data_IF_694350849632
#
_entry.id   IF_694350849632
#
_cell.length_a   1.000
_cell.length_b   1.000
_cell.length_c   1.000
_cell.angle_alpha   90.00
_cell.angle_beta   90.00
_cell.angle_gamma   90.00
#
_symmetry.space_group_name_H-M   'P 1'
#
loop_
_entity.id
_entity.type
_entity.pdbx_description
1 polymer ?
#
# COMPACT_ATOMS: atom_id res chain seq x y z
N UNK A 1 -3.57 -26.56 -71.75
CA UNK A 1 -2.24 -28.54 -71.27
C UNK A 1 -2.38 -28.22 -70.23
N UNK A 2 -2.77 -28.73 -69.28
CA UNK A 2 -3.75 -30.66 -69.92
C UNK A 2 -4.44 -30.90 -68.69
N UNK A 3 -6.01 -31.03 -69.62
CA UNK A 3 -6.85 -32.11 -68.24
C UNK A 3 -6.24 -33.12 -68.10
N UNK A 4 -6.63 -34.28 -67.21
CA UNK A 4 -7.28 -35.36 -66.79
C UNK A 4 -7.17 -36.11 -65.99
N UNK A 5 -8.54 -35.87 -65.74
CA UNK A 5 -9.87 -37.24 -64.40
C UNK A 5 -9.45 -38.38 -65.16
N UNK A 6 -9.69 -39.18 -64.04
CA UNK A 6 -10.04 -40.41 -64.23
C UNK A 6 -9.47 -41.09 -62.96
N UNK A 7 -10.92 -41.62 -61.72
CA UNK A 7 -11.92 -42.45 -61.85
C UNK A 7 -12.29 -43.13 -60.94
N UNK A 8 -12.61 -43.16 -60.15
CA UNK A 8 -13.53 -44.10 -58.73
C UNK A 8 -13.12 -45.40 -58.83
N UNK A 9 -13.03 -45.68 -57.31
CA UNK A 9 -13.32 -47.36 -57.13
C UNK A 9 -13.69 -47.19 -55.66
N UNK A 10 -14.88 -46.99 -55.31
CA UNK A 10 -15.34 -47.43 -53.51
C UNK A 10 -15.12 -48.88 -53.12
N UNK A 11 -14.38 -49.15 -52.33
CA UNK A 11 -14.83 -50.60 -51.24
C UNK A 11 -14.61 -50.04 -49.59
N UNK A 12 -15.68 -50.55 -49.11
CA UNK A 12 -15.97 -50.13 -47.51
C UNK A 12 -15.21 -51.30 -47.32
N UNK A 13 -14.62 -51.47 -45.62
CA UNK A 13 -14.58 -52.15 -44.60
C UNK A 13 -14.13 -51.31 -43.36
N UNK A 14 -14.19 -51.34 -42.25
CA UNK A 14 -14.12 -51.15 -40.99
C UNK A 14 -13.77 -49.92 -39.79
N UNK A 15 -14.98 -49.84 -39.58
CA UNK A 15 -15.60 -49.22 -38.24
C UNK A 15 -14.76 -49.96 -37.40
N UNK A 16 -13.86 -48.79 -36.76
CA UNK A 16 -13.63 -49.69 -34.95
C UNK A 16 -13.07 -48.20 -33.84
N UNK A 17 -13.87 -47.71 -33.70
CA UNK A 17 -13.74 -46.61 -32.36
C UNK A 17 -12.60 -46.74 -31.44
N UNK A 18 -12.05 -46.02 -31.42
CA UNK A 18 -11.31 -45.18 -30.05
C UNK A 18 -11.06 -43.70 -29.76
N UNK A 19 -12.04 -43.60 -29.55
CA UNK A 19 -11.89 -42.29 -29.31
C UNK A 19 -11.53 -41.85 -27.52
N UNK A 20 -10.30 -41.96 -27.54
CA UNK A 20 -9.37 -42.00 -25.79
C UNK A 20 -10.11 -40.34 -25.89
N UNK A 21 -11.13 -39.90 -24.72
CA UNK A 21 -11.19 -38.73 -23.84
C UNK A 21 -10.52 -38.73 -22.97
N UNK A 22 -9.26 -38.40 -22.81
CA UNK A 22 -8.47 -38.09 -21.48
C UNK A 22 -9.29 -36.97 -20.74
N UNK A 23 -10.06 -37.46 -20.06
CA UNK A 23 -10.75 -36.42 -18.82
C UNK A 23 -9.67 -35.90 -17.80
N UNK A 24 -8.71 -34.89 -18.36
CA UNK A 24 -7.80 -34.08 -17.27
C UNK A 24 -8.48 -33.57 -16.13
N UNK A 25 -8.86 -34.65 -15.54
CA UNK A 25 -9.47 -33.45 -14.05
C UNK A 25 -8.44 -32.75 -13.73
N UNK A 26 -8.50 -31.14 -13.69
CA UNK A 26 -7.60 -30.87 -13.06
C UNK A 26 -7.88 -30.53 -11.68
N UNK A 27 -6.97 -31.37 -11.12
CA UNK A 27 -7.20 -30.29 -9.51
C UNK A 27 -6.73 -29.22 -9.60
N UNK A 28 -7.66 -28.48 -9.75
CA UNK A 28 -7.54 -26.94 -8.59
C UNK A 28 -7.79 -27.26 -7.44
N UNK A 29 -6.59 -27.31 -6.49
CA UNK A 29 -6.34 -26.92 -5.02
C UNK A 29 -7.52 -26.47 -4.51
N UNK A 30 -8.80 -26.61 -3.70
CA UNK A 30 -9.51 -26.32 -3.02
C UNK A 30 -8.76 -25.15 -2.20
N UNK A 31 -9.03 -23.76 -2.26
CA UNK A 31 -8.82 -22.63 -1.08
C UNK A 31 -9.19 -23.24 -0.22
N UNK A 32 -8.58 -23.96 0.85
CA UNK A 32 -9.47 -24.67 2.30
C UNK A 32 -9.82 -23.54 2.87
N UNK A 33 -11.61 -23.57 2.77
CA UNK A 33 -11.99 -22.20 3.66
C UNK A 33 -11.45 -22.54 5.31
N UNK A 34 -11.08 -21.26 5.43
CA UNK A 34 -10.57 -21.10 7.26
C UNK A 34 -11.76 -21.24 7.83
N UNK A 35 -11.90 -21.59 9.06
CA UNK A 35 -12.59 -21.85 9.97
C UNK A 35 -13.07 -20.30 9.87
N UNK A 36 -14.75 -20.27 9.94
CA UNK A 36 -15.30 -19.07 10.12
C UNK A 36 -14.23 -18.21 11.38
N UNK A 37 -13.61 -16.58 10.75
CA UNK A 37 -13.02 -15.90 12.12
C UNK A 37 -11.73 -16.14 11.81
N UNK A 38 -11.09 -17.14 11.30
CA UNK A 38 -9.58 -17.24 11.72
C UNK A 38 -8.45 -16.98 10.52
N UNK A 39 -7.39 -16.55 10.57
CA UNK A 39 -6.68 -16.55 9.29
C UNK A 39 -5.00 -16.77 9.47
N UNK A 40 -4.64 -17.14 8.48
CA UNK A 40 -3.29 -17.48 8.18
C UNK A 40 -2.14 -16.87 7.73
N UNK A 41 -0.86 -16.77 8.63
CA UNK A 41 -0.05 -15.92 8.40
C UNK A 41 1.02 -16.61 8.21
N UNK A 42 2.45 -16.22 7.31
CA UNK A 42 2.20 -14.36 7.11
C UNK A 42 1.28 -14.40 5.84
N UNK A 43 0.55 -13.13 5.69
CA UNK A 43 0.19 -12.63 4.63
C UNK A 43 0.85 -12.79 3.54
N UNK A 44 2.63 -12.19 3.45
CA UNK A 44 3.32 -11.91 2.61
C UNK A 44 4.31 -12.61 3.16
N UNK A 45 4.53 -13.71 2.04
CA UNK A 45 6.10 -14.74 2.41
C UNK A 45 7.50 -14.10 2.21
N UNK A 46 7.40 -13.19 1.41
CA UNK A 46 8.91 -12.53 1.30
C UNK A 46 8.88 -11.21 1.40
N UNK A 47 8.51 -9.85 1.24
CA UNK A 47 8.24 -8.66 1.60
C UNK A 47 6.92 -8.25 1.56
N UNK A 48 6.42 -7.12 2.31
CA UNK A 48 5.73 -6.79 3.06
C UNK A 48 5.78 -5.75 4.34
N UNK A 49 6.64 -5.20 4.64
CA UNK A 49 7.10 -4.21 5.12
C UNK A 49 5.90 -2.94 5.47
N UNK A 50 5.94 -2.19 6.48
CA UNK A 50 4.73 -1.46 7.17
C UNK A 50 3.45 -1.93 5.75
N UNK A 51 2.31 -2.35 6.62
CA UNK A 51 1.09 -2.95 5.61
C UNK A 51 0.62 -2.14 6.33
N UNK A 52 -0.10 -1.28 5.34
CA UNK A 52 -1.72 -0.92 5.25
C UNK A 52 -2.83 -1.36 4.61
N UNK A 53 -3.96 -1.68 5.34
CA UNK A 53 -5.35 -2.62 5.17
C UNK A 53 -6.62 -1.90 5.09
N UNK A 54 -7.44 -1.41 4.26
CA UNK A 54 -8.36 -0.88 4.25
C UNK A 54 -9.27 -1.76 3.33
N UNK A 55 -10.69 -1.88 4.26
CA UNK A 55 -11.78 -2.62 3.72
C UNK A 55 -12.78 -1.56 3.08
N UNK A 56 -12.73 -1.76 1.82
CA UNK A 56 -14.17 -0.74 1.22
C UNK A 56 -14.29 -1.61 -0.19
N UNK A 57 -16.12 -1.08 -0.18
CA UNK A 57 -16.94 -1.43 -1.13
C UNK A 57 -16.63 -3.36 -1.74
N UNK A 58 -16.84 -4.06 -0.64
CA UNK A 58 -17.02 -5.28 -0.69
C UNK A 58 -15.29 -6.00 -0.97
N UNK A 59 -14.35 -4.93 -0.78
CA UNK A 59 -12.67 -5.95 -0.98
C UNK A 59 -11.56 -4.95 0.45
N UNK A 60 -10.60 -5.90 0.34
CA UNK A 60 -9.75 -5.69 1.10
C UNK A 60 -8.49 -5.09 0.12
N UNK A 61 -8.16 -3.75 0.42
CA UNK A 61 -6.75 -3.49 -0.20
C UNK A 61 -5.87 -3.15 0.30
N UNK A 62 -4.28 -3.86 0.03
CA UNK A 62 -3.33 -4.15 1.30
C UNK A 62 -2.20 -2.82 -0.06
N UNK A 63 -1.53 -2.57 0.39
CA UNK A 63 -0.17 -1.54 0.72
C UNK A 63 0.99 -1.99 0.87
N UNK A 64 1.90 -1.61 0.63
CA UNK A 64 3.31 -2.71 1.78
C UNK A 64 4.85 -1.75 1.41
N UNK A 65 5.32 -1.58 2.00
CA UNK A 65 6.62 -1.11 1.77
C UNK A 65 6.99 -1.54 0.37
N UNK A 66 7.36 -0.76 -1.18
CA UNK A 66 8.36 -1.70 -2.34
C UNK A 66 9.64 -0.94 -2.28
N UNK A 67 10.35 -0.02 -1.60
CA UNK A 67 11.92 0.31 -1.44
C UNK A 67 12.00 0.97 -3.03
N UNK A 68 10.72 1.23 -4.17
CA UNK A 68 11.58 1.34 -5.65
C UNK A 68 10.71 2.64 -5.72
N UNK A 69 10.63 3.20 -6.55
CA UNK A 69 9.88 4.28 -7.89
C UNK A 69 9.00 3.81 -7.97
N UNK A 70 7.97 2.84 -7.48
CA UNK A 70 7.34 1.96 -7.70
C UNK A 70 6.09 2.16 -6.80
N UNK A 71 5.00 2.41 -6.41
CA UNK A 71 3.93 2.04 -5.70
C UNK A 71 3.23 1.18 -6.06
N UNK A 72 2.67 -0.47 -5.42
CA UNK A 72 1.78 -1.16 -5.91
C UNK A 72 0.66 -1.52 -5.06
N UNK A 73 -0.32 -1.98 -5.03
CA UNK A 73 -1.32 -2.32 -3.96
C UNK A 73 -2.26 -3.80 -4.53
N UNK A 74 -2.32 -4.37 -3.19
CA UNK A 74 -2.96 -5.39 -3.76
C UNK A 74 -5.05 -5.57 -3.48
N UNK A 75 -5.79 -5.81 -4.40
CA UNK A 75 -7.29 -6.15 -3.88
C UNK A 75 -7.67 -7.56 -3.47
N UNK A 76 -8.33 -7.75 -2.88
CA UNK A 76 -9.46 -9.27 -2.56
C UNK A 76 -10.30 -8.83 -1.73
N UNK A 77 -11.37 -10.06 -2.34
CA UNK A 77 -12.85 -9.81 -1.31
C UNK A 77 -12.69 -10.25 0.02
N UNK A 78 -11.47 -11.48 0.38
CA UNK A 78 -11.02 -11.56 2.11
C UNK A 78 -9.63 -11.57 1.84
N UNK A 79 -9.71 -11.86 3.32
CA UNK A 79 -7.79 -11.61 3.60
C UNK A 79 -7.05 -12.72 3.39
N UNK A 80 -7.69 -13.92 3.52
CA UNK A 80 -6.78 -14.84 2.72
C UNK A 80 -6.32 -14.94 1.05
N UNK A 81 -7.35 -14.00 0.16
CA UNK A 81 -7.30 -13.83 -0.91
C UNK A 81 -5.97 -13.14 -1.37
N UNK A 82 -5.93 -12.30 -0.09
CA UNK A 82 -4.76 -10.93 -0.55
C UNK A 82 -3.41 -11.78 -0.84
N UNK A 83 -3.34 -12.60 0.18
CA UNK A 83 -1.82 -13.68 0.05
C UNK A 83 -1.59 -14.13 -1.50
N UNK A 84 -2.68 -14.35 -2.21
CA UNK A 84 -2.33 -14.91 -3.87
C UNK A 84 -2.40 -13.87 -5.00
N UNK A 85 -3.31 -12.68 -4.12
CA UNK A 85 -3.63 -11.57 -5.06
C UNK A 85 -2.05 -10.89 -5.64
N UNK A 86 -2.04 -10.41 -7.14
CA UNK A 86 -1.01 -9.69 -7.89
C UNK A 86 -0.95 -8.37 -7.31
N UNK A 87 0.00 -8.11 -6.65
CA UNK A 87 0.80 -6.10 -7.07
C UNK A 87 -0.08 -6.18 -8.12
N UNK A 88 -0.62 -5.01 -8.04
CA UNK A 88 -0.56 -3.74 -9.37
C UNK A 88 0.23 -2.83 -9.01
N UNK A 89 1.13 -1.89 -10.04
CA UNK A 89 1.41 -0.44 -10.04
C UNK A 89 0.16 0.25 -9.41
N UNK A 90 0.05 0.97 -9.07
CA UNK A 90 -0.49 2.44 -9.33
C UNK A 90 -0.04 3.43 -9.28
N UNK A 91 1.12 3.36 -9.10
CA UNK A 91 1.89 4.81 -9.62
C UNK A 91 3.31 4.51 -9.89
N UNK A 92 3.90 5.73 -10.47
CA UNK A 92 5.32 5.39 -10.35
C UNK A 92 5.97 6.59 -10.68
N UNK A 93 6.93 7.10 -10.20
CA UNK A 93 7.89 8.38 -9.69
C UNK A 93 8.74 8.20 -10.78
N UNK A 94 9.38 9.22 -11.93
CA UNK A 94 10.06 9.35 -12.97
C UNK A 94 11.20 10.58 -12.28
N UNK A 95 10.67 11.25 -11.12
CA UNK A 95 11.54 12.43 -10.75
C UNK A 95 12.50 12.19 -9.55
N UNK A 96 13.68 12.50 -10.18
CA UNK A 96 15.04 12.09 -9.67
C UNK A 96 14.81 12.92 -7.48
N UNK A 97 14.02 13.82 -7.72
CA UNK A 97 14.11 14.49 -6.17
C UNK A 97 13.12 13.85 -5.17
N UNK A 98 12.33 13.16 -5.76
CA UNK A 98 11.27 12.26 -4.94
C UNK A 98 11.02 11.04 -5.47
N UNK A 99 11.58 10.10 -6.11
CA UNK A 99 11.35 9.00 -6.94
C UNK A 99 11.60 7.73 -5.99
N UNK A 100 12.54 7.93 -5.12
CA UNK A 100 13.10 6.83 -4.39
C UNK A 100 13.28 6.18 -2.93
N UNK A 101 13.29 5.01 -2.84
CA UNK A 101 13.24 4.40 -1.57
C UNK A 101 11.70 4.73 -1.24
N UNK A 102 10.27 4.21 -1.75
CA UNK A 102 9.16 4.35 -1.38
C UNK A 102 8.87 3.30 -0.16
N UNK A 103 8.24 4.11 0.75
CA UNK A 103 8.38 3.26 2.07
C UNK A 103 7.19 4.01 2.70
N UNK A 104 6.38 2.94 3.74
CA UNK A 104 5.13 2.82 4.59
C UNK A 104 4.00 3.94 4.09
N UNK A 105 3.20 3.58 3.23
CA UNK A 105 2.44 3.48 2.32
C UNK A 105 0.93 3.49 3.03
N UNK A 106 0.35 4.33 3.48
CA UNK A 106 -1.24 5.03 3.81
C UNK A 106 -1.95 5.89 3.29
N UNK A 107 -3.22 5.02 2.89
CA UNK A 107 -4.51 5.73 2.03
C UNK A 107 -6.18 5.64 3.11
N UNK A 108 -6.37 7.18 2.53
CA UNK A 108 -7.47 6.94 3.23
C UNK A 108 -8.52 8.00 2.06
N UNK A 109 -9.74 7.33 2.70
CA UNK A 109 -10.84 8.42 1.89
C UNK A 109 -11.24 9.64 2.26
N UNK A 110 -10.30 10.34 1.83
CA UNK A 110 -10.97 12.11 2.64
C UNK A 110 -11.93 13.07 1.84
N UNK A 111 -12.45 13.99 1.70
CA UNK A 111 -12.94 15.11 1.05
C UNK A 111 -11.95 15.92 0.74
N UNK A 112 -11.47 15.96 -0.18
CA UNK A 112 -10.76 16.84 -0.42
C UNK A 112 -11.68 18.27 -1.50
N UNK A 113 -11.02 19.22 -1.84
CA UNK A 113 -11.30 20.63 -2.32
C UNK A 113 -12.70 20.44 -3.83
N UNK A 114 -12.14 19.19 -4.34
CA UNK A 114 -12.73 18.78 -5.72
C UNK A 114 -13.41 17.57 -5.84
N UNK A 115 -13.99 17.72 -4.52
CA UNK A 115 -14.82 16.17 -3.92
C UNK A 115 -13.62 14.90 -2.76
N UNK A 116 -14.17 13.81 -3.52
CA UNK A 116 -13.92 12.89 -2.35
C UNK A 116 -13.20 12.07 -3.29
N UNK A 117 -11.68 11.89 -2.57
CA UNK A 117 -10.75 10.95 -3.26
C UNK A 117 -9.91 10.01 -2.27
N UNK A 118 -9.39 9.45 -2.62
CA UNK A 118 -8.39 8.25 -2.30
C UNK A 118 -6.99 9.70 -2.14
N UNK A 119 -6.35 9.34 -0.98
CA UNK A 119 -5.36 10.40 -0.49
C UNK A 119 -4.24 9.11 -0.43
N UNK A 120 -2.95 9.30 -0.84
CA UNK A 120 -2.22 7.84 -0.68
C UNK A 120 -0.77 8.16 -0.30
N UNK A 121 -0.48 8.10 1.27
CA UNK A 121 0.50 9.22 1.45
C UNK A 121 1.80 7.96 1.87
N UNK A 122 3.14 8.34 1.17
CA UNK A 122 4.45 7.71 0.95
C UNK A 122 5.58 8.23 1.52
N UNK A 123 6.33 7.94 1.59
CA UNK A 123 7.91 8.60 1.94
C UNK A 123 8.51 8.10 0.55
N UNK A 124 9.31 9.02 0.52
CA UNK A 124 10.64 9.23 -0.57
C UNK A 124 11.24 10.10 -0.89
N UNK A 125 12.44 9.81 -1.32
CA UNK A 125 13.49 10.83 -1.05
C UNK A 125 14.62 10.64 -3.01
N UNK A 126 15.32 10.99 -2.72
CA UNK A 126 16.58 10.84 -3.75
C UNK A 126 17.58 9.50 -3.96
N UNK A 127 17.64 9.04 -5.17
CA UNK A 127 18.38 8.21 -5.05
C UNK A 127 19.88 7.77 -4.92
N UNK A 128 19.92 6.82 -4.06
CA UNK A 128 21.67 6.42 -3.74
C UNK A 128 22.15 7.10 -1.94
N UNK A 129 21.08 7.40 -1.65
CA UNK A 129 20.75 8.05 0.24
C UNK A 129 19.62 7.80 0.85
N UNK A 130 19.40 7.39 2.03
CA UNK A 130 18.03 7.22 2.49
C UNK A 130 18.25 8.76 3.40
N UNK A 131 18.95 9.76 3.91
CA UNK A 131 19.07 11.17 4.22
C UNK A 131 18.07 12.18 3.82
N UNK A 132 17.16 12.05 3.04
CA UNK A 132 16.33 12.63 2.06
C UNK A 132 15.10 12.21 1.99
N UNK A 133 14.64 11.31 3.02
CA UNK A 133 13.23 11.45 3.05
C UNK A 133 12.28 12.22 3.34
N UNK A 134 11.23 12.18 2.65
CA UNK A 134 10.34 13.01 2.87
C UNK A 134 8.64 12.53 3.11
N UNK A 135 8.17 13.11 3.31
CA UNK A 135 6.19 12.60 3.30
C UNK A 135 6.19 13.40 1.82
N UNK A 136 5.22 12.19 1.15
CA UNK A 136 4.50 12.77 -0.32
C UNK A 136 3.08 12.24 0.20
N UNK A 137 2.18 12.15 -0.78
CA UNK A 137 0.86 12.59 -0.92
C UNK A 137 0.74 12.70 -2.56
N UNK A 138 -0.51 11.00 -3.09
CA UNK A 138 -0.94 11.41 -4.59
C UNK A 138 -2.45 11.88 -4.13
N UNK A 139 -3.16 11.93 -4.93
CA UNK A 139 -4.48 11.72 -5.05
C UNK A 139 -5.19 11.05 -6.45
N UNK A 140 -6.04 10.18 -6.12
CA UNK A 140 -7.07 9.08 -6.70
C UNK A 140 -7.79 9.99 -7.57
N UNK A 141 -8.00 9.24 -8.82
CA UNK A 141 -9.08 10.09 -9.70
C UNK A 141 -10.88 10.60 -8.78
N UNK A 142 -10.63 9.57 -8.51
CA UNK A 142 -11.95 9.36 -7.72
C UNK A 142 -12.01 8.40 -6.76
N UNK A 143 -13.18 7.67 -6.31
CA UNK A 143 -13.16 6.64 -5.14
C UNK A 143 -12.96 5.54 -5.29
N UNK A 144 -11.99 4.91 -6.29
CA UNK A 144 -11.48 3.60 -6.55
C UNK A 144 -10.26 3.53 -5.88
N UNK A 145 -9.91 3.10 -4.73
CA UNK A 145 -8.81 2.76 -4.07
C UNK A 145 -7.62 2.52 -4.85
N UNK A 146 -7.51 1.63 -6.12
CA UNK A 146 -7.11 1.18 -6.89
C UNK A 146 -6.36 2.33 -7.88
N UNK A 147 -6.95 3.90 -7.66
CA UNK A 147 -6.44 4.70 -8.46
C UNK A 147 -7.72 4.80 -9.75
N UNK A 148 -6.77 5.55 -11.26
CA UNK A 148 -5.17 5.65 -11.13
C UNK A 148 -5.03 6.86 -9.98
N UNK A 149 -3.47 6.75 -9.60
CA UNK A 149 -3.11 8.33 -8.71
C UNK A 149 -2.37 8.84 -9.60
N UNK A 150 -2.10 10.15 -9.01
CA UNK A 150 -1.24 11.72 -9.70
C UNK A 150 -0.85 12.14 -8.13
N UNK A 151 0.48 12.37 -8.78
CA UNK A 151 1.18 13.25 -7.46
C UNK A 151 0.46 14.46 -7.19
N UNK A 152 0.54 14.75 -5.70
CA UNK A 152 -0.14 15.80 -4.95
C UNK A 152 0.83 16.75 -4.91
N UNK A 153 1.17 16.45 -3.61
CA UNK A 153 2.16 17.43 -2.98
C UNK A 153 3.50 16.51 -2.21
N UNK A 154 4.17 17.58 -2.00
CA UNK A 154 5.01 17.06 -0.61
C UNK A 154 4.56 17.70 0.63
N UNK A 155 4.18 16.86 1.68
CA UNK A 155 3.78 17.64 2.95
C UNK A 155 4.87 17.78 4.29
N UNK A 156 5.01 18.82 4.40
CA UNK A 156 6.13 19.29 5.21
C UNK A 156 5.64 20.60 6.41
N UNK A 157 6.69 20.59 7.29
CA UNK A 157 6.21 22.06 8.53
C UNK A 157 7.66 23.14 7.53
N UNK A 158 6.58 24.16 6.92
CA UNK A 158 7.64 25.02 6.70
C UNK A 158 8.50 25.91 7.35
N UNK A 159 8.12 25.89 9.01
CA UNK A 159 9.38 26.27 9.85
C UNK A 159 10.40 24.96 10.28
N UNK A 160 9.71 24.07 9.83
CA UNK A 160 10.90 22.63 9.88
C UNK A 160 10.91 21.73 8.84
N UNK A 161 10.75 21.97 7.60
CA UNK A 161 11.51 21.48 6.34
C UNK A 161 12.91 20.27 6.49
N UNK A 162 12.69 19.13 7.57
CA UNK A 162 13.39 18.17 7.28
C UNK A 162 13.00 17.36 7.07
N UNK A 163 14.07 16.00 7.35
CA UNK A 163 13.24 14.26 7.06
C UNK A 163 12.42 13.80 7.34
N UNK A 164 11.68 13.20 7.30
CA UNK A 164 10.43 12.94 7.78
C UNK A 164 9.87 12.28 6.88
N UNK A 165 9.15 11.48 7.81
CA UNK A 165 8.47 9.98 6.77
C UNK A 165 7.56 9.47 7.82
N UNK A 166 7.02 7.96 7.69
CA UNK A 166 6.11 7.29 7.96
C UNK A 166 4.24 8.39 8.08
N UNK A 167 3.65 8.90 6.99
CA UNK A 167 3.30 9.98 6.81
C UNK A 167 1.63 9.21 7.21
N UNK A 168 0.80 9.58 8.73
CA UNK A 168 -0.49 8.72 8.66
C UNK A 168 -1.59 9.89 9.00
N UNK A 169 -2.84 9.91 8.63
CA UNK A 169 -3.62 10.96 8.62
C UNK A 169 -4.51 10.74 10.39
N UNK A 170 -5.47 11.33 10.58
CA UNK A 170 -6.08 10.93 11.77
C UNK A 170 -7.23 13.00 11.78
N UNK A 171 -8.71 12.28 11.76
CA UNK A 171 -9.68 12.88 11.70
C UNK A 171 -10.09 13.12 13.66
N UNK A 172 -10.36 14.07 14.02
CA UNK A 172 -10.56 14.43 15.34
C UNK A 172 -11.47 16.01 15.34
N UNK A 173 -12.41 15.72 15.93
CA UNK A 173 -13.47 16.92 16.06
C UNK A 173 -13.87 18.02 14.71
N UNK A 174 -14.03 17.22 13.67
CA UNK A 174 -14.16 17.82 12.25
C UNK A 174 -12.93 18.38 11.83
N UNK A 175 -11.43 18.02 12.52
CA UNK A 175 -10.49 18.77 12.29
C UNK A 175 -9.20 17.53 11.54
N UNK A 176 -8.73 17.42 10.50
CA UNK A 176 -7.63 16.57 9.80
C UNK A 176 -6.27 17.16 10.13
N UNK A 177 -5.86 15.97 10.62
CA UNK A 177 -4.36 16.04 11.21
C UNK A 177 -3.42 15.33 10.81
N UNK A 178 -2.22 15.51 10.31
CA UNK A 178 -0.69 14.71 9.87
C UNK A 178 -0.45 14.25 11.20
N UNK A 179 0.50 12.83 10.96
CA UNK A 179 1.28 12.50 12.16
C UNK A 179 2.19 11.63 11.11
N UNK A 180 3.61 12.31 11.91
CA UNK A 180 4.27 11.93 11.28
C UNK A 180 6.31 11.71 12.33
N UNK A 181 6.90 10.89 11.98
CA UNK A 181 8.21 11.01 12.38
C UNK A 181 8.99 11.88 11.96
N UNK A 182 10.20 12.24 12.71
CA UNK A 182 11.53 13.23 12.11
C UNK A 182 12.44 13.27 12.99
N UNK A 183 13.76 13.01 12.33
CA UNK A 183 15.09 13.64 14.00
C UNK A 183 15.13 14.64 13.92
N UNK A 184 15.13 14.54 15.00
CA UNK A 184 15.73 16.15 16.26
C UNK A 184 16.98 15.40 16.73
N UNK A 185 18.35 16.39 16.58
CA UNK A 185 19.38 15.64 16.62
C UNK A 185 19.21 13.97 16.43
N UNK A 186 19.97 13.25 17.50
CA UNK A 186 20.04 11.76 17.80
C UNK A 186 18.65 10.72 17.87
N UNK A 187 17.82 12.24 18.26
CA UNK A 187 16.55 11.05 18.17
C UNK A 187 15.34 11.10 17.22
N UNK A 188 14.82 10.34 16.85
CA UNK A 188 13.68 10.24 15.45
C UNK A 188 12.19 10.49 16.20
N UNK A 189 11.55 11.33 16.16
CA UNK A 189 10.58 11.61 17.03
C UNK A 189 9.37 11.67 16.27
N UNK A 190 8.00 11.65 17.17
CA UNK A 190 6.63 11.62 16.44
C UNK A 190 6.25 13.17 16.55
N UNK A 191 5.57 13.66 15.78
CA UNK A 191 4.87 15.05 15.40
C UNK A 191 3.72 14.99 15.27
N UNK A 192 2.65 16.40 15.29
CA UNK A 192 1.63 15.90 14.87
C UNK A 192 1.10 17.61 14.32
N UNK A 193 0.36 17.36 13.23
CA UNK A 193 -0.13 18.97 12.47
C UNK A 193 -1.00 19.22 11.88
N UNK A 194 -1.72 20.27 12.08
CA UNK A 194 -3.38 20.38 11.57
C UNK A 194 -2.99 20.38 10.03
N UNK A 195 -3.93 19.99 9.57
CA UNK A 195 -4.28 19.63 7.91
C UNK A 195 -5.47 21.19 7.50
N UNK A 196 -5.18 21.81 6.49
CA UNK A 196 -5.92 22.50 5.67
C UNK A 196 -6.69 21.53 4.87
N UNK A 197 -6.14 20.65 3.99
CA UNK A 197 -6.54 19.79 3.36
C UNK A 197 -5.66 18.69 3.13
N UNK A 198 -6.29 17.42 2.58
CA UNK A 198 -5.60 16.40 2.50
C UNK A 198 -4.09 16.28 2.46
N UNK A 199 -3.70 17.35 1.86
CA UNK A 199 -1.81 17.53 1.41
C UNK A 199 -1.11 18.81 1.66
N UNK A 200 -1.82 19.56 2.80
CA UNK A 200 -1.17 20.96 3.53
C UNK A 200 -1.56 20.86 4.83
N UNK A 201 -0.40 21.08 5.30
CA UNK A 201 -0.31 21.37 6.67
C UNK A 201 -0.76 23.20 7.04
N UNK A 202 -1.69 23.26 7.73
CA UNK A 202 -2.48 24.33 8.43
C UNK A 202 -1.52 25.08 9.47
N UNK A 203 -0.79 24.40 10.18
CA UNK A 203 0.12 25.02 11.26
C UNK A 203 1.55 24.31 11.37
N UNK A 204 1.97 24.41 12.61
CA UNK A 204 3.47 23.90 12.63
C UNK A 204 3.59 22.71 13.57
N UNK A 205 4.48 21.96 13.18
CA UNK A 205 4.35 20.35 13.81
C UNK A 205 4.10 20.76 15.27
N UNK A 206 3.76 19.83 16.51
CA UNK A 206 3.77 19.64 17.58
C UNK A 206 4.44 18.24 18.23
N UNK A 207 4.98 18.62 19.04
CA UNK A 207 6.20 17.18 19.67
C UNK A 207 4.84 15.89 20.14
N UNK A 208 5.02 15.21 20.15
CA UNK A 208 4.65 13.95 20.60
C UNK A 208 5.34 13.13 21.67
N UNK A 209 6.09 12.37 21.14
CA UNK A 209 7.25 11.34 21.65
C UNK A 209 8.54 11.07 20.88
N UNK A 210 9.03 11.00 22.05
CA UNK A 210 10.47 10.83 21.96
C UNK A 210 10.79 9.08 22.70
N UNK A 211 12.11 8.26 22.28
CA UNK A 211 12.62 7.45 22.86
C UNK A 211 13.21 7.91 24.52
N UNK A 212 12.01 7.38 25.11
CA UNK A 212 12.49 7.54 26.52
C UNK A 212 12.99 6.06 27.39
N UNK A 213 12.37 5.08 27.04
CA UNK A 213 12.33 3.60 28.11
C UNK A 213 13.77 2.89 27.72
N UNK A 214 14.07 2.15 28.07
CA UNK A 214 14.90 1.00 27.64
C UNK A 214 14.92 0.20 26.32
N UNK A 215 13.26 -0.14 26.06
CA UNK A 215 13.13 -0.83 24.86
C UNK A 215 12.92 -0.38 24.13
N UNK A 216 12.75 0.98 23.81
CA UNK A 216 12.64 2.11 22.85
C UNK A 216 14.03 2.87 22.01
N UNK A 217 14.82 2.12 23.09
CA UNK A 217 16.47 3.08 22.55
C UNK A 217 17.40 1.46 22.14
N UNK A 218 16.70 0.47 21.78
CA UNK A 218 17.50 -1.02 21.14
C UNK A 218 18.32 -0.37 19.66
N UNK A 219 19.02 -0.46 19.73
CA UNK A 219 20.05 0.14 18.82
C UNK A 219 20.16 1.18 18.40
N UNK A 220 18.89 1.92 17.82
CA UNK A 220 18.42 3.26 17.53
C UNK A 220 17.59 3.92 18.74
N UNK A 221 17.86 5.18 18.80
CA UNK A 221 16.47 6.35 19.54
C UNK A 221 15.47 6.68 18.47
N UNK A 222 14.77 5.55 18.28
CA UNK A 222 13.23 5.77 17.35
C UNK A 222 12.21 5.63 17.50
N UNK A 223 11.23 6.48 17.38
CA UNK A 223 9.77 6.25 17.16
C UNK A 223 9.41 6.87 16.45
N UNK A 224 8.56 5.77 15.50
CA UNK A 224 8.35 5.43 14.02
C UNK A 224 7.13 5.34 13.72
N UNK A 225 6.20 4.82 12.70
CA UNK A 225 5.10 4.54 12.24
C UNK A 225 3.82 5.15 13.38
N UNK A 226 3.63 6.32 13.46
CA UNK A 226 2.60 6.78 13.96
C UNK A 226 1.26 6.38 13.11
N UNK A 227 0.62 6.00 14.43
CA UNK A 227 -1.53 5.58 13.41
C UNK A 227 -2.03 5.94 14.68
N UNK A 228 -3.42 6.78 14.25
CA UNK A 228 -4.56 6.76 15.03
C UNK A 228 -5.59 5.55 15.38
N UNK A 229 -5.68 5.42 16.75
CA UNK A 229 -6.71 4.20 16.56
C UNK A 229 -7.60 4.52 17.44
N UNK A 230 -8.92 5.31 17.38
CA UNK A 230 -10.16 5.72 18.19
C UNK A 230 -11.11 4.58 18.46
N UNK A 231 -11.51 4.65 19.83
CA UNK A 231 -12.26 3.78 20.35
C UNK A 231 -13.03 4.66 21.47
N UNK A 232 -14.47 4.53 21.74
CA UNK A 232 -14.85 4.61 23.00
C UNK A 232 -14.97 6.13 23.09
N UNK A 233 -14.46 6.77 22.82
CA UNK A 233 -14.24 8.45 22.94
C UNK A 233 -13.05 8.91 23.09
N UNK A 234 -12.16 7.73 23.01
CA UNK A 234 -10.31 7.97 23.27
C UNK A 234 -9.91 7.78 21.63
N UNK A 235 -8.53 8.16 21.79
CA UNK A 235 -7.31 8.36 20.76
C UNK A 235 -5.98 7.98 21.26
N UNK A 236 -5.74 6.80 20.33
CA UNK A 236 -4.63 6.13 20.59
C UNK A 236 -3.88 6.51 19.53
N UNK A 237 -2.48 7.14 19.90
CA UNK A 237 -1.36 7.25 18.58
C UNK A 237 -0.72 5.58 19.15
N UNK A 238 -0.27 5.17 18.09
CA UNK A 238 0.32 3.41 18.38
C UNK A 238 1.25 3.99 17.40
N UNK A 239 2.71 3.77 18.26
CA UNK A 239 4.00 3.92 17.29
C UNK A 239 4.76 2.33 17.44
N UNK A 240 6.14 2.27 16.64
CA UNK A 240 7.05 1.86 16.59
C UNK A 240 8.78 1.77 17.04
N UNK A 241 9.30 1.19 17.94
CA UNK A 241 10.33 2.24 18.41
C UNK A 241 11.92 1.19 18.27
N UNK A 242 12.81 1.72 18.93
CA UNK A 242 13.91 1.12 18.35
C UNK A 242 14.39 0.41 17.06
N UNK A 243 15.41 0.22 16.47
CA UNK A 243 16.10 0.08 15.36
C UNK A 243 15.11 -1.31 14.53
N UNK A 244 15.67 -1.13 12.79
CA UNK A 244 14.36 -1.95 12.41
C UNK A 244 15.26 -3.07 11.83
#
# INVERSE_FOLDING_TARGET
>A
MKHLFKHRIITKLGVLLMALVLLSVSFLPSLAQTPDGSFHNPLNSVEGADPWLTYYEGNYYLATTTGTSELTMRKSATLAGLKVAKPQTIYTETDPSRCCNMWAPEFDLLDGPDGKHWYFYYSAGTNGTLDNQRSHVLESAGTDPMGPYTYKARIFDKNNDVWSIDGSVMQLNDKLYFLFSSWVGDYQELFIAPMSNPWTLSGGRVFLSQSKYPWEKVGLFVNEGPVALQHDGKTFIIYSASFC
#
